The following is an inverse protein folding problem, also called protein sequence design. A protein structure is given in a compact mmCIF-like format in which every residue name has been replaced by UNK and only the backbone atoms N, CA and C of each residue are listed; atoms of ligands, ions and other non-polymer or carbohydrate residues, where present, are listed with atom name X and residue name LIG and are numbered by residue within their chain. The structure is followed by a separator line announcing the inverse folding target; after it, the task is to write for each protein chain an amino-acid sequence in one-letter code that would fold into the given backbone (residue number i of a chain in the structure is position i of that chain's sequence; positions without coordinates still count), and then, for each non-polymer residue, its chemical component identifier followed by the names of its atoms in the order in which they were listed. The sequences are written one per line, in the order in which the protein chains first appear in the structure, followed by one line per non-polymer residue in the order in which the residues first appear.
data_IF_434715226098
#
_entry.id   IF_434715226098
#
_cell.length_a   1.000
_cell.length_b   1.000
_cell.length_c   1.000
_cell.angle_alpha   90.00
_cell.angle_beta   90.00
_cell.angle_gamma   90.00
#
_symmetry.space_group_name_H-M   'P 1'
#
loop_
_entity.id
_entity.type
_entity.pdbx_description
1 polymer ?
#
# COMPACT_ATOMS: atom_id res chain seq x y z
N UNK A 1 -19.48 -3.43 1.96
CA UNK A 1 -19.65 -1.93 1.25
C UNK A 1 -18.76 -1.78 0.16
N UNK A 2 -18.50 -0.88 -0.62
CA UNK A 2 -17.49 -1.33 -1.93
C UNK A 2 -16.65 0.14 -1.46
N UNK A 3 -15.95 0.24 -1.25
CA UNK A 3 -14.94 1.46 -1.84
C UNK A 3 -14.56 1.65 -2.89
N UNK A 4 -14.56 2.32 -4.07
CA UNK A 4 -14.28 3.06 -4.88
C UNK A 4 -13.08 4.46 -4.80
N UNK A 5 -11.84 3.77 -5.34
CA UNK A 5 -10.95 4.99 -5.19
C UNK A 5 -10.86 5.63 -6.91
N UNK A 6 -11.23 6.74 -6.98
CA UNK A 6 -11.09 7.63 -8.40
C UNK A 6 -9.56 7.89 -8.91
N UNK A 7 -9.42 7.20 -10.09
CA UNK A 7 -8.13 7.38 -10.17
C UNK A 7 -8.36 7.89 -11.71
N UNK A 8 -7.24 9.36 -12.27
CA UNK A 8 -7.04 9.66 -13.36
C UNK A 8 -7.44 8.90 -14.73
N UNK A 9 -8.37 8.67 -15.41
CA UNK A 9 -7.72 7.44 -16.35
C UNK A 9 -6.27 7.69 -17.24
N UNK A 10 -5.84 9.02 -17.37
CA UNK A 10 -4.31 9.15 -17.84
C UNK A 10 -3.23 9.13 -16.71
N UNK A 11 -3.54 8.91 -15.53
CA UNK A 11 -2.72 8.63 -14.41
C UNK A 11 -1.86 7.35 -14.54
N UNK A 12 -0.57 6.91 -14.80
CA UNK A 12 0.48 5.94 -14.84
C UNK A 12 0.50 5.69 -13.73
N UNK A 13 -0.54 4.86 -13.02
CA UNK A 13 -0.44 4.28 -11.39
C UNK A 13 -1.60 3.20 -12.01
N UNK A 14 -0.76 2.24 -11.11
CA UNK A 14 -1.31 0.42 -10.73
C UNK A 14 -1.98 0.41 -9.02
N UNK A 15 -3.31 -0.28 -8.74
CA UNK A 15 -3.64 -0.39 -7.45
C UNK A 15 -3.53 -1.77 -7.58
N UNK A 16 -2.61 -2.10 -6.94
CA UNK A 16 -2.27 -3.72 -6.00
C UNK A 16 -3.29 -3.74 -4.90
N UNK A 17 -4.36 -4.10 -5.60
CA UNK A 17 -5.54 -4.57 -3.92
C UNK A 17 -5.61 -6.02 -4.00
N UNK A 18 -4.89 -6.76 -2.56
CA UNK A 18 -4.90 -8.41 -2.62
C UNK A 18 -4.87 -8.74 -1.49
N UNK A 19 -5.94 -9.47 -1.48
CA UNK A 19 -5.25 -10.12 0.29
C UNK A 19 -4.02 -10.34 0.84
N UNK A 20 -3.97 -10.39 1.96
CA UNK A 20 -2.45 -9.92 2.68
C UNK A 20 -1.63 -10.72 2.44
N UNK A 21 -1.94 -12.45 2.29
CA UNK A 21 -0.54 -13.18 2.00
C UNK A 21 -0.38 -12.94 0.80
N UNK A 22 -1.43 -12.61 -0.67
CA UNK A 22 -0.69 -12.32 -1.73
C UNK A 22 -0.15 -11.66 -2.09
N UNK A 23 -0.49 -10.13 -1.19
CA UNK A 23 -0.05 -9.10 -1.06
C UNK A 23 1.73 -8.84 -1.61
N UNK A 24 2.11 -9.77 -1.00
CA UNK A 24 3.61 -9.52 -1.17
C UNK A 24 4.72 -10.07 -2.23
N UNK A 25 3.83 -11.20 -2.69
CA UNK A 25 4.11 -11.85 -4.24
C UNK A 25 3.99 -10.73 -5.00
N UNK A 26 2.84 -10.12 -5.46
CA UNK A 26 2.07 -9.29 -6.34
C UNK A 26 3.38 -7.95 -5.93
N UNK A 27 3.70 -7.38 -4.58
CA UNK A 27 4.35 -5.90 -4.77
C UNK A 27 5.70 -6.77 -5.05
N UNK A 28 6.16 -7.58 -4.94
CA UNK A 28 7.75 -7.84 -5.12
C UNK A 28 8.03 -7.95 -6.42
N UNK A 29 7.11 -8.06 -7.52
CA UNK A 29 7.09 -7.99 -8.99
C UNK A 29 7.03 -6.77 -9.67
N UNK A 30 6.07 -5.99 -8.40
CA UNK A 30 5.81 -4.38 -9.37
C UNK A 30 6.73 -3.84 -8.60
N UNK A 31 7.00 -4.03 -7.31
CA UNK A 31 7.90 -2.77 -6.64
C UNK A 31 9.35 -1.99 -7.39
N UNK A 32 9.88 -3.34 -8.56
CA UNK A 32 10.66 -2.50 -9.28
C UNK A 32 10.26 -1.67 -10.01
N UNK A 33 9.09 -1.76 -10.91
CA UNK A 33 8.88 -0.85 -12.65
C UNK A 33 8.14 0.53 -11.89
N UNK A 34 7.88 0.76 -10.52
CA UNK A 34 7.59 1.97 -10.03
C UNK A 34 8.44 2.97 -9.17
N UNK A 35 8.80 4.26 -9.73
CA UNK A 35 10.03 5.02 -8.74
C UNK A 35 9.30 5.37 -7.59
N UNK A 36 7.63 5.02 -7.11
CA UNK A 36 7.12 5.53 -5.86
C UNK A 36 5.73 4.72 -6.18
N UNK A 37 5.79 4.59 -4.65
CA UNK A 37 4.89 2.94 -4.26
C UNK A 37 4.17 4.20 -2.92
N UNK A 38 3.12 4.37 -2.81
CA UNK A 38 1.76 4.79 -1.84
C UNK A 38 1.24 3.37 -1.23
N UNK A 39 1.03 3.27 -0.06
CA UNK A 39 0.69 2.06 0.93
C UNK A 39 -0.17 3.06 1.53
N UNK A 40 -1.79 2.35 1.51
CA UNK A 40 -2.54 2.48 2.53
C UNK A 40 -3.01 1.45 3.26
N UNK A 41 -2.65 1.37 4.69
CA UNK A 41 -2.92 0.79 5.89
C UNK A 41 -4.18 1.22 6.36
N UNK A 42 -5.42 0.20 6.18
CA UNK A 42 -6.82 0.69 7.04
C UNK A 42 -6.86 0.34 8.08
N UNK A 43 -7.27 0.79 8.91
CA UNK A 43 -7.92 0.80 10.41
C UNK A 43 -9.15 -0.29 10.38
N UNK A 44 -9.92 -0.26 9.48
CA UNK A 44 -11.24 -1.24 9.49
C UNK A 44 -11.00 -1.74 8.17
N UNK A 45 -10.12 -2.95 7.47
CA UNK A 45 -9.87 -3.13 6.11
C UNK A 45 -11.51 -3.89 5.75
N UNK A 46 -12.36 -3.46 5.04
CA UNK A 46 -13.79 -4.23 4.67
C UNK A 46 -13.33 -5.23 3.72
N UNK A 47 -12.32 -5.51 3.09
CA UNK A 47 -11.92 -6.59 2.07
C UNK A 47 -10.47 -6.99 2.65
N UNK A 48 -10.77 -7.15 3.94
CA UNK A 48 -9.23 -7.80 4.42
C UNK A 48 -10.04 -8.81 5.65
N UNK A 49 -10.88 -9.94 5.19
CA UNK A 49 -11.14 -11.31 6.37
C UNK A 49 -10.66 -12.39 6.19
N UNK A 50 -9.41 -12.63 6.97
CA UNK A 50 -8.79 -12.21 8.24
C UNK A 50 -8.48 -10.90 8.02
N UNK A 51 -7.81 -10.13 9.02
CA UNK A 51 -7.27 -8.90 8.93
C UNK A 51 -5.71 -9.39 8.54
N UNK A 52 -4.70 -8.51 8.58
CA UNK A 52 -3.72 -8.70 7.86
C UNK A 52 -2.62 -8.71 9.56
N UNK A 53 -2.14 -9.94 9.74
CA UNK A 53 -1.61 -10.13 10.63
C UNK A 53 -0.17 -9.19 10.59
N UNK A 54 0.38 -9.38 11.84
CA UNK A 54 2.15 -8.51 12.00
C UNK A 54 3.04 -9.26 11.13
N UNK A 55 3.08 -10.51 10.48
CA UNK A 55 4.24 -11.15 9.78
C UNK A 55 3.89 -10.12 8.33
N UNK A 56 2.51 -10.28 7.75
CA UNK A 56 2.53 -10.20 6.72
C UNK A 56 2.66 -8.31 6.28
N UNK A 57 2.63 -7.55 7.28
CA UNK A 57 2.89 -6.37 7.60
C UNK A 57 4.53 -6.30 7.81
N UNK A 58 5.15 -7.01 8.12
CA UNK A 58 6.74 -6.85 8.17
C UNK A 58 6.85 -7.71 7.08
N UNK A 59 6.40 -8.49 6.37
CA UNK A 59 7.04 -8.92 4.49
C UNK A 59 6.74 -7.87 3.89
N UNK A 60 6.09 -6.92 4.31
CA UNK A 60 5.55 -6.23 3.07
C UNK A 60 6.91 -5.18 2.86
N UNK A 61 7.34 -4.89 4.50
CA UNK A 61 7.90 -3.74 5.05
C UNK A 61 9.91 -4.09 4.49
N UNK A 62 10.15 -5.44 4.23
CA UNK A 62 11.01 -6.53 3.47
C UNK A 62 11.30 -6.20 2.06
N UNK A 63 10.31 -6.11 1.63
CA UNK A 63 9.91 -6.14 0.13
C UNK A 63 10.33 -4.53 -0.34
N UNK A 64 9.84 -3.51 0.32
CA UNK A 64 10.11 -2.11 0.45
C UNK A 64 12.11 -1.52 0.52
N UNK A 65 12.65 -2.40 1.78
CA UNK A 65 13.67 -2.01 1.65
C UNK A 65 14.51 -3.11 0.29
N UNK A 66 14.46 -4.32 0.35
CA UNK A 66 14.64 -4.94 -0.98
C UNK A 66 14.90 -4.58 -1.76
N UNK A 67 13.62 -3.80 -2.24
CA UNK A 67 13.45 -3.21 -3.91
C UNK A 67 13.73 -1.65 -3.50
N UNK A 68 14.72 -1.50 -2.54
CA UNK A 68 15.26 0.47 -2.93
C UNK A 68 14.49 1.06 -2.32
N UNK A 69 13.24 0.59 -1.57
CA UNK A 69 12.43 2.23 -1.45
C UNK A 69 12.13 2.99 -0.43
N UNK A 70 12.67 3.65 -0.16
CA UNK A 70 12.84 4.94 1.10
C UNK A 70 11.39 5.29 1.53
N UNK A 71 10.99 5.12 2.95
CA UNK A 71 9.91 6.00 3.60
C UNK A 71 10.71 7.19 3.31
N UNK A 72 9.30 8.15 2.39
CA UNK A 72 9.45 9.77 2.25
C UNK A 72 8.82 10.61 3.36
N UNK A 73 7.44 9.98 3.42
CA UNK A 73 6.10 10.60 4.28
C UNK A 73 5.33 9.51 5.00
N UNK A 74 4.62 9.69 6.09
CA UNK A 74 3.96 8.75 6.90
C UNK A 74 2.78 9.69 6.95
N UNK A 75 1.77 9.49 7.15
CA UNK A 75 0.50 10.80 7.23
C UNK A 75 -0.98 9.60 8.08
N UNK A 76 -1.68 9.79 8.97
CA UNK A 76 -3.02 9.36 9.25
C UNK A 76 -3.82 10.21 8.40
N UNK A 77 -4.44 9.55 7.56
CA UNK A 77 -5.87 9.96 6.35
C UNK A 77 -6.78 9.69 7.49
N UNK A 78 -7.82 10.63 7.63
CA UNK A 78 -9.15 10.52 7.94
C UNK A 78 -10.20 11.30 7.15
N UNK A 79 -10.69 10.14 6.06
CA UNK A 79 -12.26 10.61 5.79
C UNK A 79 -13.36 10.89 7.06
N UNK A 80 -14.45 10.99 5.75
CA UNK A 80 -16.08 11.35 6.43
C UNK A 80 -16.70 10.32 7.40
N UNK A 81 -15.98 9.30 7.39
CA UNK A 81 -16.49 8.13 7.89
C UNK A 81 -15.51 7.28 8.57
N UNK A 82 -15.99 6.70 9.37
CA UNK A 82 -14.89 5.63 10.21
C UNK A 82 -14.09 4.53 9.41
N UNK A 83 -14.53 4.38 8.83
CA UNK A 83 -13.21 3.16 7.71
C UNK A 83 -12.48 3.76 6.58
N UNK A 84 -12.83 5.53 7.02
CA UNK A 84 -12.24 6.05 6.12
C UNK A 84 -10.56 5.91 6.81
N UNK A 85 -10.31 5.97 7.60
CA UNK A 85 -8.88 6.19 8.61
C UNK A 85 -8.08 5.06 7.80
N UNK A 86 -6.91 5.61 7.17
CA UNK A 86 -6.04 5.00 6.83
C UNK A 86 -4.48 5.33 7.53
N UNK A 87 -3.39 4.89 7.56
CA UNK A 87 -2.21 5.12 7.65
C UNK A 87 -1.79 5.13 6.00
N UNK A 88 -1.45 6.42 5.69
CA UNK A 88 -0.83 6.65 4.28
C UNK A 88 0.71 6.01 4.88
N UNK A 89 1.70 5.54 3.66
CA UNK A 89 2.79 5.87 3.96
C UNK A 89 3.47 5.39 1.91
N UNK A 90 4.29 6.91 2.26
CA UNK A 90 4.92 7.31 0.49
C UNK A 90 6.12 6.25 -0.01
N UNK A 91 6.37 5.58 -0.32
CA UNK A 91 8.00 5.26 -0.74
C UNK A 91 8.54 6.01 -2.37
N UNK A 92 9.72 6.30 -2.05
CA UNK A 92 9.94 6.58 -2.85
C UNK A 92 11.84 5.42 -3.64
N UNK A 93 12.45 5.62 -4.64
CA UNK A 93 13.28 4.71 -5.02
C UNK A 93 14.64 5.64 -4.58
N UNK A 94 15.72 4.96 -4.11
CA UNK A 94 16.71 5.60 -3.72
C UNK A 94 17.28 5.90 -5.24
N UNK A 95 17.09 6.97 -5.74
CA UNK A 95 18.09 7.49 -6.69
C UNK A 95 19.40 7.34 -6.09
N UNK A 96 20.80 6.41 -6.60
CA UNK A 96 21.77 6.94 -6.52
C UNK A 96 22.70 7.66 -7.68
#
# INVERSE_FOLDING_TARGET
MRLAYYIDPNAAVMLLAKPAPELADGLTNQARQFPRVILLDSFNPAYSDPPSTEGERQEIWDIMQRSQMQLISKEQLSGTIDIDRFTMSVYERIRR
#
